data_IF_765005908616
#
_entry.id   IF_765005908616
#
_cell.length_a   1.000
_cell.length_b   1.000
_cell.length_c   1.000
_cell.angle_alpha   90.00
_cell.angle_beta   90.00
_cell.angle_gamma   90.00
#
_symmetry.space_group_name_H-M   'P 1'
#
loop_
_entity.id
_entity.type
_entity.pdbx_description
1 polymer ?
#
# COMPACT_ATOMS: atom_id res chain seq x y z
N UNK A 1 -46.84 8.92 5.93
CA UNK A 1 -45.39 8.54 6.11
C UNK A 1 -44.37 8.63 5.62
N UNK A 2 -43.58 9.52 6.03
CA UNK A 2 -41.82 9.24 5.11
C UNK A 2 -41.40 8.16 5.01
N UNK A 3 -41.06 8.37 3.72
CA UNK A 3 -40.02 6.67 3.47
C UNK A 3 -38.28 7.14 3.87
N UNK A 4 -37.88 6.57 4.78
CA UNK A 4 -36.74 6.90 4.52
C UNK A 4 -35.67 5.89 4.15
N UNK A 5 -35.19 6.45 2.82
CA UNK A 5 -34.57 5.57 2.22
C UNK A 5 -32.95 5.54 2.79
N UNK A 6 -32.78 4.41 3.41
CA UNK A 6 -30.81 4.63 3.92
C UNK A 6 -30.44 4.38 2.76
N UNK A 7 -29.23 5.77 2.35
CA UNK A 7 -28.54 5.65 1.68
C UNK A 7 -27.38 4.58 1.89
N UNK A 8 -27.76 3.61 1.33
CA UNK A 8 -26.80 2.25 1.52
C UNK A 8 -25.48 2.43 1.28
N UNK A 9 -24.67 3.02 2.53
CA UNK A 9 -23.29 3.37 2.27
C UNK A 9 -22.83 2.53 1.67
N UNK A 10 -21.82 2.88 0.38
CA UNK A 10 -21.73 2.10 -0.38
C UNK A 10 -20.12 1.74 -0.01
N UNK A 11 -20.09 1.03 1.04
CA UNK A 11 -18.52 0.55 0.78
C UNK A 11 -18.60 -1.12 1.37
N UNK A 12 -18.73 -1.68 0.02
CA UNK A 12 -18.36 -3.30 0.51
C UNK A 12 -16.80 -3.27 1.03
N UNK A 13 -16.15 -3.36 1.83
CA UNK A 13 -14.58 -3.44 2.04
C UNK A 13 -14.46 -4.21 1.17
N UNK A 14 -14.28 -4.47 -0.37
CA UNK A 14 -13.85 -5.51 -1.24
C UNK A 14 -12.79 -6.50 -0.77
N UNK A 15 -12.83 -7.54 0.37
CA UNK A 15 -11.60 -8.18 0.53
C UNK A 15 -10.95 -8.70 -0.64
N UNK A 16 -10.53 -8.14 -1.84
CA UNK A 16 -9.68 -7.87 -2.59
C UNK A 16 -8.74 -6.93 -2.53
N UNK A 17 -9.59 -5.68 -1.94
CA UNK A 17 -8.92 -4.41 -1.84
C UNK A 17 -7.78 -4.61 -0.46
N UNK A 18 -8.44 -5.35 0.30
CA UNK A 18 -8.11 -5.32 2.26
C UNK A 18 -6.40 -6.53 1.61
N UNK A 19 -6.90 -7.50 1.10
CA UNK A 19 -5.95 -8.63 0.73
C UNK A 19 -4.72 -8.22 -0.12
N UNK A 20 -5.03 -7.08 -0.87
CA UNK A 20 -4.07 -6.26 -1.82
C UNK A 20 -2.72 -5.78 -1.63
N UNK A 21 -3.60 -4.29 -0.11
CA UNK A 21 -3.01 -3.67 0.55
C UNK A 21 -2.05 -4.50 1.45
N UNK A 22 -2.55 -5.50 2.31
CA UNK A 22 -1.82 -6.02 3.20
C UNK A 22 -0.52 -6.93 2.68
N UNK A 23 -0.64 -7.51 1.20
CA UNK A 23 0.52 -8.21 0.36
C UNK A 23 1.47 -6.44 0.10
N UNK A 24 0.71 -6.05 -0.45
CA UNK A 24 1.64 -4.77 -0.37
C UNK A 24 2.25 -3.81 0.82
N UNK A 25 1.72 -3.79 1.58
CA UNK A 25 2.92 -3.28 2.98
C UNK A 25 3.69 -5.06 2.98
N UNK A 26 3.43 -5.77 3.22
CA UNK A 26 4.23 -7.21 3.27
C UNK A 26 5.64 -7.51 2.38
N UNK A 27 4.85 -6.71 1.58
CA UNK A 27 6.35 -6.40 -0.17
C UNK A 27 7.14 -5.58 0.48
N UNK A 28 6.48 -4.45 1.05
CA UNK A 28 7.39 -2.86 1.19
C UNK A 28 8.48 -3.25 1.95
N UNK A 29 7.89 -3.95 3.61
CA UNK A 29 8.68 -4.39 4.83
C UNK A 29 9.74 -5.21 4.28
N UNK A 30 9.52 -6.52 3.46
CA UNK A 30 10.39 -7.55 3.22
C UNK A 30 11.22 -6.86 2.37
N UNK A 31 11.03 -6.12 1.48
CA UNK A 31 12.23 -5.42 0.34
C UNK A 31 12.85 -4.27 1.01
N UNK A 32 12.56 -3.90 2.11
CA UNK A 32 12.76 -2.48 2.90
C UNK A 32 14.04 -3.33 3.65
N UNK A 33 13.70 -4.26 4.62
CA UNK A 33 14.18 -4.62 5.19
C UNK A 33 15.84 -5.33 4.26
N UNK A 34 15.24 -6.27 3.39
CA UNK A 34 16.63 -6.80 2.35
C UNK A 34 17.42 -5.71 2.36
N UNK A 35 16.91 -4.21 1.77
CA UNK A 35 17.83 -3.61 1.47
C UNK A 35 18.50 -2.76 2.00
N UNK A 36 17.63 -2.96 3.31
CA UNK A 36 18.62 -2.28 4.67
C UNK A 36 19.98 -2.94 5.04
N UNK A 37 19.33 -4.25 4.95
CA UNK A 37 20.57 -5.59 5.71
C UNK A 37 21.74 -5.35 4.27
N UNK A 38 21.84 -5.17 3.17
CA UNK A 38 22.80 -4.84 2.84
C UNK A 38 23.31 -3.65 2.80
N UNK A 39 23.04 -2.62 3.41
CA UNK A 39 23.29 -1.11 3.26
C UNK A 39 24.95 -1.15 3.92
N UNK A 40 26.13 -0.10 3.53
CA UNK A 40 27.43 -0.13 4.13
C UNK A 40 27.33 0.81 5.42
N UNK A 41 26.33 1.79 5.15
CA UNK A 41 25.98 2.60 6.77
C UNK A 41 24.39 2.61 7.16
N UNK A 42 24.06 2.23 7.87
CA UNK A 42 22.95 2.16 8.78
C UNK A 42 22.16 3.79 9.36
N UNK A 43 22.61 4.46 8.23
CA UNK A 43 21.89 5.90 9.09
C UNK A 43 20.66 5.90 8.87
N UNK A 44 19.83 6.74 9.49
CA UNK A 44 18.15 7.14 9.32
C UNK A 44 17.72 6.81 8.17
N UNK A 45 18.21 7.97 7.53
CA UNK A 45 17.75 8.36 6.41
C UNK A 45 18.07 7.42 4.66
N UNK A 46 19.43 6.48 5.06
CA UNK A 46 19.62 5.39 4.46
C UNK A 46 18.59 4.22 4.34
N UNK A 47 18.16 4.00 5.86
CA UNK A 47 17.26 2.94 5.72
C UNK A 47 15.67 3.62 5.21
N UNK A 48 15.13 4.51 5.67
CA UNK A 48 13.97 5.25 4.80
C UNK A 48 14.00 5.48 3.70
N UNK A 49 15.24 5.35 3.03
CA UNK A 49 15.16 5.45 1.37
C UNK A 49 14.98 4.38 0.75
N UNK A 50 15.99 2.77 1.92
CA UNK A 50 15.67 1.84 1.65
C UNK A 50 13.85 1.18 1.70
N UNK A 51 12.92 1.53 2.40
CA UNK A 51 12.07 1.63 2.11
C UNK A 51 11.06 2.28 1.36
N UNK A 52 11.49 3.59 1.14
CA UNK A 52 10.69 3.99 -0.05
C UNK A 52 10.86 3.73 -1.33
N UNK A 53 11.44 3.12 -1.49
CA UNK A 53 11.68 2.72 -2.87
C UNK A 53 10.97 1.94 -3.43
N UNK A 54 10.52 0.27 -2.12
CA UNK A 54 9.49 -0.30 -2.55
C UNK A 54 8.01 0.15 -2.48
N UNK A 55 8.22 0.95 -1.55
CA UNK A 55 6.88 2.09 -1.58
C UNK A 55 6.61 2.72 -2.42
N UNK A 56 7.37 3.46 -3.13
CA UNK A 56 6.87 4.30 -4.24
C UNK A 56 6.62 3.12 -5.78
N UNK A 57 7.00 2.20 -5.56
CA UNK A 57 6.62 1.33 -6.24
C UNK A 57 5.31 0.86 -5.92
N UNK A 58 5.01 0.30 -5.47
CA UNK A 58 3.72 -0.56 -4.81
C UNK A 58 2.64 0.85 -5.26
N UNK A 59 2.89 2.10 -4.91
CA UNK A 59 1.97 3.28 -5.34
C UNK A 59 1.91 3.72 -6.35
N UNK A 60 2.66 3.52 -7.46
CA UNK A 60 2.23 3.67 -8.61
C UNK A 60 2.07 2.72 -9.38
N UNK A 61 2.07 1.15 -9.16
CA UNK A 61 1.29 0.20 -9.40
C UNK A 61 -0.26 0.03 -8.89
N UNK A 62 -0.92 0.69 -7.77
CA UNK A 62 -1.93 0.97 -7.71
C UNK A 62 -2.32 2.29 -8.29
N UNK A 63 -1.29 3.23 -8.56
CA UNK A 63 -1.93 4.58 -9.19
C UNK A 63 -2.06 4.17 -10.86
N UNK A 64 -1.63 3.07 -11.17
CA UNK A 64 -1.79 2.83 -12.94
C UNK A 64 -2.61 1.65 -13.00
N UNK A 65 -3.21 0.91 -12.36
CA UNK A 65 -4.77 0.14 -12.20
C UNK A 65 -5.47 0.78 -12.23
N UNK A 66 -5.32 1.96 -10.96
CA UNK A 66 -7.03 3.44 -10.51
C UNK A 66 -6.74 3.63 -11.60
N UNK A 67 -5.89 3.93 -12.68
CA UNK A 67 -6.15 4.99 -13.80
C UNK A 67 -7.11 3.94 -15.01
N UNK A 68 -6.99 2.85 -14.92
CA UNK A 68 -7.63 1.77 -16.03
C UNK A 68 -9.24 1.85 -15.62
N UNK A 69 -9.70 1.76 -13.91
CA UNK A 69 -11.24 2.14 -13.63
C UNK A 69 -12.08 2.71 -14.33
#
# INVERSE_FOLDING_TARGET
>A
MPDITVRKGRMPVDMGAVGGIAVAILFVVVAGAGLSSILPDRTPWLIAAAYLTPASFAFAAYWWIAQKS
#
